data_IF_566277807706
#
_entry.id   IF_566277807706
#
_cell.length_a   1.000
_cell.length_b   1.000
_cell.length_c   1.000
_cell.angle_alpha   90.00
_cell.angle_beta   90.00
_cell.angle_gamma   90.00
#
_symmetry.space_group_name_H-M   'P 1'
#
loop_
_entity.id
_entity.type
_entity.pdbx_description
1 polymer ?
#
# COMPACT_ATOMS: atom_id res chain seq x y z
N UNK A 1 5.56 -23.42 1.46
CA UNK A 1 4.82 -21.73 1.50
C UNK A 1 5.74 -21.11 0.80
N UNK A 2 5.17 -20.65 -0.57
CA UNK A 2 5.66 -20.10 -1.50
C UNK A 2 6.47 -18.80 -1.07
N UNK A 3 7.78 -18.72 -1.46
CA UNK A 3 8.05 -17.33 -1.43
C UNK A 3 7.64 -15.96 -1.55
N UNK A 4 7.72 -14.57 -1.11
CA UNK A 4 7.39 -13.75 -2.44
C UNK A 4 7.61 -13.13 -3.58
N UNK A 5 8.86 -14.02 -3.94
CA UNK A 5 9.44 -13.79 -5.19
C UNK A 5 8.36 -15.09 -6.01
N UNK A 6 8.18 -16.48 -5.63
CA UNK A 6 7.14 -17.15 -6.07
C UNK A 6 5.85 -16.86 -6.44
N UNK A 7 4.99 -15.63 -5.34
CA UNK A 7 4.13 -15.19 -5.58
C UNK A 7 4.01 -14.45 -6.61
N UNK A 8 5.13 -13.36 -6.66
CA UNK A 8 5.15 -12.29 -7.30
C UNK A 8 5.09 -12.83 -9.20
N UNK A 9 5.99 -14.09 -8.96
CA UNK A 9 6.09 -14.60 -10.35
C UNK A 9 4.88 -15.34 -10.71
N UNK A 10 4.33 -16.21 -10.06
CA UNK A 10 2.95 -17.09 -10.23
C UNK A 10 1.83 -15.88 -10.92
N UNK A 11 1.35 -14.79 -10.21
CA UNK A 11 0.43 -13.40 -9.97
C UNK A 11 0.41 -12.42 -10.21
N UNK A 12 2.20 -12.16 -10.85
CA UNK A 12 1.83 -10.74 -11.39
C UNK A 12 2.56 -10.68 -12.52
N UNK A 13 3.48 -11.86 -13.07
CA UNK A 13 4.14 -12.49 -14.25
C UNK A 13 3.41 -12.58 -15.31
N UNK A 14 2.53 -13.57 -14.80
CA UNK A 14 1.48 -14.19 -15.29
C UNK A 14 0.10 -13.56 -16.10
N UNK A 15 -0.48 -11.84 -15.45
CA UNK A 15 -1.00 -11.29 -15.53
C UNK A 15 -0.95 -10.42 -16.35
N UNK A 16 -2.18 -9.72 -17.19
CA UNK A 16 -2.33 -9.39 -18.47
C UNK A 16 -2.56 -7.68 -17.44
N UNK A 17 -2.90 -7.65 -16.35
CA UNK A 17 -3.28 -6.58 -16.10
C UNK A 17 -2.39 -5.07 -16.14
N UNK A 18 -0.71 -5.60 -16.22
CA UNK A 18 -0.26 -4.17 -16.51
C UNK A 18 1.51 -5.60 -17.08
N UNK A 19 2.05 -4.50 -18.25
CA UNK A 19 3.43 -5.66 -18.64
C UNK A 19 4.21 -6.13 -18.43
N UNK A 20 4.17 -7.35 -18.31
CA UNK A 20 5.39 -8.68 -17.60
C UNK A 20 6.69 -8.28 -18.32
N UNK A 21 7.55 -6.78 -17.97
CA UNK A 21 9.06 -6.77 -18.37
C UNK A 21 9.85 -6.96 -17.69
N UNK A 22 10.99 -7.32 -17.79
CA UNK A 22 12.55 -7.10 -16.83
C UNK A 22 12.91 -6.39 -16.14
N UNK A 23 12.09 -5.11 -17.09
CA UNK A 23 12.54 -3.25 -16.22
C UNK A 23 11.34 -3.41 -15.43
N UNK A 24 10.08 -3.85 -14.98
CA UNK A 24 9.46 -3.23 -14.16
C UNK A 24 9.14 -4.79 -12.95
N UNK A 25 9.77 -5.62 -13.17
CA UNK A 25 10.87 -6.85 -12.16
C UNK A 25 11.89 -5.99 -11.44
N UNK A 26 12.89 -5.09 -11.74
CA UNK A 26 13.58 -4.60 -11.18
C UNK A 26 12.93 -3.47 -10.74
N UNK A 27 12.07 -2.58 -10.59
CA UNK A 27 11.70 -1.47 -10.20
C UNK A 27 10.69 -2.31 -8.95
N UNK A 28 10.21 -3.18 -9.17
CA UNK A 28 9.35 -3.84 -7.87
C UNK A 28 9.95 -4.40 -6.93
N UNK A 29 11.50 -5.13 -7.39
CA UNK A 29 12.19 -5.26 -6.40
C UNK A 29 13.31 -4.48 -5.82
N UNK A 30 13.49 -3.02 -6.60
CA UNK A 30 13.80 -2.06 -5.78
C UNK A 30 12.51 -1.75 -4.60
N UNK A 31 11.28 -1.50 -5.31
CA UNK A 31 10.86 -0.82 -4.27
C UNK A 31 10.11 -1.91 -3.26
N UNK A 32 10.43 -3.18 -3.26
CA UNK A 32 10.53 -4.12 -2.34
C UNK A 32 11.32 -4.19 -0.65
N UNK A 33 12.93 -3.73 -1.55
CA UNK A 33 13.71 -3.08 -0.74
C UNK A 33 13.95 -1.88 -0.04
N UNK A 34 13.03 -1.36 -0.47
CA UNK A 34 13.08 0.25 -0.11
C UNK A 34 11.51 0.44 -0.22
N UNK A 35 10.52 -0.19 1.24
CA UNK A 35 9.29 0.41 0.98
C UNK A 35 8.70 1.85 1.58
N UNK A 36 10.04 2.54 2.12
CA UNK A 36 9.67 4.19 2.04
C UNK A 36 9.71 4.68 0.63
N UNK A 37 10.39 4.30 -0.33
CA UNK A 37 10.29 4.92 -2.13
C UNK A 37 8.51 4.40 -2.41
N UNK A 38 8.00 2.88 -1.93
CA UNK A 38 7.18 2.49 -2.77
C UNK A 38 6.17 3.93 -2.18
N UNK A 39 5.71 4.00 -0.78
CA UNK A 39 4.80 4.95 0.12
C UNK A 39 5.24 6.59 -0.87
N UNK A 40 6.29 6.70 -0.57
CA UNK A 40 6.21 8.39 -1.50
C UNK A 40 5.91 8.28 -2.57
N UNK A 41 6.41 7.11 -3.88
CA UNK A 41 5.89 7.58 -4.93
C UNK A 41 4.53 6.97 -4.83
N UNK A 42 3.38 6.36 -3.98
CA UNK A 42 2.29 6.26 -3.82
C UNK A 42 1.33 7.60 -3.11
N UNK A 43 2.20 8.70 -2.49
CA UNK A 43 1.93 9.55 -1.93
C UNK A 43 2.31 10.51 -2.77
N UNK A 44 2.66 11.16 -3.87
CA UNK A 44 3.21 11.90 -4.62
C UNK A 44 2.01 11.37 -6.00
N UNK A 45 1.71 10.61 -6.07
CA UNK A 45 0.93 10.35 -6.94
C UNK A 45 -0.50 10.74 -6.79
N UNK A 46 -0.76 10.30 -5.54
CA UNK A 46 -1.99 10.81 -4.27
C UNK A 46 -2.25 12.27 -4.48
N UNK A 47 -1.33 13.20 -4.24
CA UNK A 47 -0.52 14.50 -4.14
C UNK A 47 -1.30 15.16 -5.58
N UNK A 48 -0.92 14.34 -6.26
CA UNK A 48 -1.13 14.95 -8.05
C UNK A 48 -0.21 15.77 -8.39
N UNK A 49 1.27 15.28 -7.88
CA UNK A 49 2.37 16.26 -8.34
C UNK A 49 2.92 15.45 -9.79
N UNK A 50 3.64 16.68 -10.34
CA UNK A 50 3.96 15.93 -11.41
C UNK A 50 4.52 14.79 -11.77
N UNK A 51 5.76 14.98 -10.57
CA UNK A 51 6.71 13.68 -10.67
C UNK A 51 6.99 13.54 -9.34
N UNK A 52 7.97 12.54 -8.91
CA UNK A 52 8.98 11.91 -8.71
C UNK A 52 9.80 11.49 -8.64
N UNK A 53 10.96 11.80 -7.88
CA UNK A 53 11.94 11.11 -8.10
C UNK A 53 13.14 10.47 -6.89
N UNK A 54 13.71 9.29 -7.04
CA UNK A 54 14.15 8.67 -5.92
C UNK A 54 15.81 9.07 -6.17
N UNK A 55 16.37 9.26 -5.31
CA UNK A 55 17.83 9.49 -5.63
C UNK A 55 18.92 8.20 -4.54
N UNK A 56 18.76 7.14 -5.47
CA UNK A 56 19.11 6.14 -4.37
C UNK A 56 20.90 6.31 -3.95
N UNK A 57 21.60 5.80 -2.80
CA UNK A 57 22.61 6.01 -2.41
C UNK A 57 23.74 5.79 -3.50
N UNK A 58 23.76 4.71 -3.87
CA UNK A 58 24.14 3.81 -5.46
C UNK A 58 23.97 3.46 -6.11
N UNK A 59 23.93 3.22 -7.50
CA UNK A 59 22.79 3.33 -8.59
C UNK A 59 22.16 4.45 -9.29
N UNK A 60 21.67 4.71 -9.85
CA UNK A 60 20.63 5.33 -10.44
C UNK A 60 19.35 6.10 -10.40
N UNK A 61 18.97 6.49 -10.49
CA UNK A 61 18.24 7.56 -9.81
C UNK A 61 16.46 6.62 -10.60
N UNK A 62 15.53 6.83 -10.09
CA UNK A 62 14.62 6.58 -10.65
C UNK A 62 13.44 7.59 -10.24
N UNK A 63 12.63 8.39 -11.75
CA UNK A 63 12.09 9.35 -11.89
C UNK A 63 10.57 8.50 -12.53
N UNK A 64 9.45 9.33 -11.33
CA UNK A 64 8.38 8.45 -12.14
C UNK A 64 7.77 10.01 -12.30
N UNK A 65 7.34 9.97 -13.57
CA UNK A 65 6.06 10.99 -14.30
C UNK A 65 4.84 10.64 -14.39
N UNK A 66 4.19 11.48 -13.71
CA UNK A 66 2.58 11.52 -13.90
C UNK A 66 2.03 12.63 -14.82
N UNK A 67 1.95 11.67 -15.92
CA UNK A 67 1.10 12.51 -17.14
C UNK A 67 -0.65 12.72 -16.94
N UNK A 68 -1.64 13.23 -17.57
CA UNK A 68 -2.57 12.80 -17.51
C UNK A 68 -3.64 11.29 -17.78
N UNK A 69 -2.71 10.55 -18.38
CA UNK A 69 -3.55 9.32 -18.56
C UNK A 69 -2.48 7.90 -18.82
N UNK A 70 -1.23 8.56 -18.58
CA UNK A 70 -0.24 7.53 -18.33
C UNK A 70 0.99 7.90 -17.66
N UNK A 71 2.02 7.04 -17.13
CA UNK A 71 2.82 7.16 -16.25
C UNK A 71 3.87 6.48 -16.84
N UNK A 72 4.91 7.70 -16.73
CA UNK A 72 6.38 7.10 -17.39
C UNK A 72 7.22 6.64 -15.94
N UNK A 73 7.97 5.68 -16.37
CA UNK A 73 9.13 5.46 -15.43
C UNK A 73 10.58 4.82 -15.89
N UNK A 74 11.33 6.00 -15.19
CA UNK A 74 12.74 5.60 -16.69
C UNK A 74 14.05 5.78 -15.51
N UNK A 75 14.69 4.51 -15.41
CA UNK A 75 16.34 4.26 -14.44
C UNK A 75 16.68 3.71 -15.64
N UNK A 76 18.21 4.75 -15.53
CA UNK A 76 19.49 4.26 -16.42
C UNK A 76 19.44 4.24 -17.96
N UNK A 77 18.24 5.22 -18.72
CA UNK A 77 18.07 5.12 -19.80
C UNK A 77 17.02 4.36 -20.06
N UNK A 78 16.75 3.12 -19.50
CA UNK A 78 15.71 2.01 -19.97
C UNK A 78 14.30 2.73 -19.04
N UNK A 79 13.35 2.73 -19.97
CA UNK A 79 11.79 3.39 -19.27
C UNK A 79 10.77 2.38 -20.14
N UNK A 80 9.65 2.88 -19.37
CA UNK A 80 8.63 2.65 -19.98
C UNK A 80 7.70 3.68 -19.84
N UNK A 81 6.34 3.18 -20.44
CA UNK A 81 5.16 4.30 -20.17
C UNK A 81 3.89 3.03 -19.94
N UNK A 82 3.34 3.56 -18.73
CA UNK A 82 1.94 2.55 -18.36
C UNK A 82 0.81 3.58 -18.48
N UNK A 83 -0.09 2.80 -19.05
CA UNK A 83 -1.45 3.48 -18.54
C UNK A 83 -1.82 3.52 -17.17
N UNK A 84 -2.61 4.72 -16.56
CA UNK A 84 -2.41 5.14 -15.14
C UNK A 84 -3.21 3.39 -14.28
N UNK A 85 -3.96 2.91 -15.28
CA UNK A 85 -4.38 1.82 -14.36
C UNK A 85 -3.60 0.98 -14.31
N UNK A 86 -2.96 0.48 -15.39
CA UNK A 86 -1.71 -0.36 -15.37
C UNK A 86 -0.76 -0.63 -14.06
N UNK A 87 -0.38 1.39 -14.11
CA UNK A 87 0.40 1.72 -12.86
C UNK A 87 -0.02 1.37 -11.75
N UNK A 88 -1.52 1.60 -11.11
CA UNK A 88 -1.98 1.43 -9.99
C UNK A 88 -2.16 0.03 -9.71
N UNK A 89 -2.38 -0.88 -10.99
CA UNK A 89 -2.73 -2.55 -10.51
C UNK A 89 -1.04 -2.79 -10.27
N UNK A 90 -0.14 -2.53 -11.20
CA UNK A 90 1.80 -2.68 -10.50
C UNK A 90 2.24 -1.72 -9.16
N UNK A 91 1.56 -1.01 -8.87
CA UNK A 91 1.51 -0.38 -7.25
C UNK A 91 0.83 -1.59 -6.48
N UNK A 92 -0.60 -2.02 -6.50
CA UNK A 92 -1.19 -2.96 -5.81
C UNK A 92 -0.34 -4.32 -5.58
N UNK A 93 -0.16 -4.73 -7.24
CA UNK A 93 0.98 -6.03 -6.79
C UNK A 93 2.27 -5.83 -6.00
N UNK A 94 3.03 -4.81 -6.28
CA UNK A 94 4.14 -4.52 -5.35
C UNK A 94 3.49 -4.46 -4.27
N UNK A 95 2.54 -4.08 -3.70
CA UNK A 95 2.11 -3.95 -1.99
C UNK A 95 1.57 -5.07 -1.43
N UNK A 96 1.00 -5.67 -1.85
CA UNK A 96 0.33 -6.99 -1.56
C UNK A 96 1.33 -7.69 -1.28
N UNK A 97 2.55 -8.13 -2.23
CA UNK A 97 3.68 -8.91 -2.55
C UNK A 97 4.66 -8.99 -1.45
N UNK A 98 5.28 -7.89 -1.56
CA UNK A 98 6.38 -6.81 -0.85
C UNK A 98 6.08 -6.20 0.29
N UNK A 99 4.84 -5.29 0.52
CA UNK A 99 5.10 -4.93 1.84
C UNK A 99 5.16 -5.26 3.45
N UNK A 100 5.34 -4.63 3.89
CA UNK A 100 5.34 -5.17 5.58
C UNK A 100 3.77 -5.41 6.20
N UNK A 101 3.59 -6.81 7.04
CA UNK A 101 2.28 -6.57 6.92
C UNK A 101 2.65 -6.96 9.01
N UNK A 102 2.15 -5.63 9.49
CA UNK A 102 2.59 -5.50 10.46
C UNK A 102 1.66 -6.30 11.54
N UNK A 103 2.23 -6.85 12.89
CA UNK A 103 1.64 -7.93 13.63
C UNK A 103 0.76 -7.04 14.64
N UNK A 104 -0.45 -8.21 14.74
CA UNK A 104 -1.42 -7.96 15.63
C UNK A 104 -1.19 -7.25 17.15
N UNK A 105 -1.56 -6.09 17.67
CA UNK A 105 -0.85 -5.71 18.67
C UNK A 105 -0.24 -4.64 18.66
N UNK A 106 0.03 -4.67 17.46
CA UNK A 106 0.86 -3.13 17.07
C UNK A 106 0.27 -1.49 17.30
N UNK A 107 1.19 -0.71 17.83
CA UNK A 107 0.40 0.53 18.46
C UNK A 107 0.67 1.29 17.13
N UNK A 108 0.42 2.21 16.99
CA UNK A 108 0.62 2.99 15.26
C UNK A 108 0.28 4.49 15.90
N UNK A 109 1.05 5.76 15.44
CA UNK A 109 0.06 6.91 15.03
C UNK A 109 -0.56 7.11 13.42
N UNK A 110 -1.53 7.84 13.69
CA UNK A 110 -2.39 8.16 12.55
C UNK A 110 -2.01 9.59 11.91
N UNK A 111 -1.46 9.28 10.35
CA UNK A 111 -1.30 10.58 9.86
C UNK A 111 -2.93 11.10 9.36
N UNK A 112 -2.97 12.06 10.71
CA UNK A 112 -4.34 13.26 10.10
C UNK A 112 -4.34 13.96 9.21
N UNK A 113 -4.04 14.28 7.85
CA UNK A 113 -3.91 14.92 7.06
C UNK A 113 -4.10 14.32 6.25
N UNK A 114 -4.21 12.63 6.33
CA UNK A 114 -4.79 10.99 5.28
C UNK A 114 -6.39 10.73 5.86
N UNK A 115 -6.60 11.56 6.95
CA UNK A 115 -8.15 11.33 7.84
C UNK A 115 -9.12 13.02 6.90
N UNK A 116 -10.72 12.57 7.21
CA UNK A 116 -11.61 13.28 6.26
C UNK A 116 -11.43 14.57 7.66
N UNK A 117 -11.85 16.08 7.16
CA UNK A 117 -12.17 17.18 8.12
C UNK A 117 -13.30 16.54 8.96
N UNK A 118 -14.30 15.86 8.71
CA UNK A 118 -15.12 15.55 9.65
C UNK A 118 -14.06 14.70 10.95
N UNK A 119 -13.65 13.77 10.30
CA UNK A 119 -13.75 12.74 11.35
C UNK A 119 -12.62 13.52 12.53
N UNK A 120 -11.29 14.49 11.67
CA UNK A 120 -10.72 15.04 12.75
C UNK A 120 -10.98 15.81 13.37
N UNK A 121 -12.43 16.67 13.08
CA UNK A 121 -13.13 17.84 14.13
C UNK A 121 -13.85 17.16 15.16
N UNK A 122 -14.46 15.61 14.82
CA UNK A 122 -15.32 15.05 15.30
C UNK A 122 -14.18 13.88 16.99
N UNK A 123 -13.12 14.00 16.73
CA UNK A 123 -12.59 12.70 17.30
C UNK A 123 -11.62 13.29 18.03
N UNK A 124 -10.69 14.56 18.09
CA UNK A 124 -9.04 14.49 18.01
C UNK A 124 -8.47 16.05 18.58
N UNK A 125 -9.28 17.06 17.92
CA UNK A 125 -8.69 18.17 17.55
C UNK A 125 -7.22 18.20 17.07
N UNK A 126 -6.16 18.96 18.25
CA UNK A 126 -5.03 18.85 17.85
C UNK A 126 -4.70 17.55 18.39
N UNK A 127 -4.92 16.47 19.36
CA UNK A 127 -3.99 15.63 19.85
C UNK A 127 -3.59 14.36 18.73
N UNK A 128 -2.22 14.17 18.52
CA UNK A 128 -2.50 12.79 18.18
C UNK A 128 -3.32 11.57 18.35
N UNK A 129 -3.41 11.57 17.37
CA UNK A 129 -4.31 9.78 17.05
C UNK A 129 -3.63 8.58 16.68
N UNK A 130 -3.75 8.03 18.03
CA UNK A 130 -3.01 6.36 17.89
C UNK A 130 -4.08 5.44 18.20
N UNK A 131 -3.90 4.52 17.06
CA UNK A 131 -4.72 3.05 16.99
C UNK A 131 -3.93 1.98 17.53
N UNK A 132 -4.48 0.68 17.91
CA UNK A 132 -3.82 -0.79 17.95
C UNK A 132 -4.52 -1.13 16.33
N UNK A 133 -3.33 -2.32 16.25
CA UNK A 133 -4.00 -3.23 15.21
C UNK A 133 -4.26 -4.21 15.54
N UNK A 134 -6.15 -4.95 14.94
CA UNK A 134 -6.69 -5.80 15.79
C UNK A 134 -6.77 -6.53 14.69
N UNK A 135 -6.97 -6.22 13.32
CA UNK A 135 -7.55 -7.39 12.26
C UNK A 135 -6.07 -7.00 11.32
N UNK A 136 -5.99 -7.93 10.47
CA UNK A 136 -4.84 -7.75 9.21
C UNK A 136 -5.54 -8.22 7.80
N UNK A 137 -5.50 -7.44 6.49
CA UNK A 137 -5.84 -8.10 5.29
C UNK A 137 -7.41 -8.75 5.31
N UNK A 138 -8.39 -7.50 6.18
CA UNK A 138 -9.66 -8.14 6.29
C UNK A 138 -10.51 -7.80 5.29
N UNK A 139 -11.20 -8.30 4.85
CA UNK A 139 -12.12 -8.60 3.34
C UNK A 139 -13.82 -8.49 4.36
N UNK A 140 -14.18 -6.99 3.89
CA UNK A 140 -15.20 -6.69 3.82
C UNK A 140 -15.67 -6.09 2.44
N UNK A 141 -17.02 -6.39 1.78
CA UNK A 141 -17.59 -6.10 0.54
C UNK A 141 -17.05 -6.31 -0.51
N UNK A 142 -16.17 -7.58 -0.77
CA UNK A 142 -15.30 -8.69 -1.84
C UNK A 142 -13.96 -7.12 -1.90
N UNK A 143 -14.11 -6.47 -0.97
CA UNK A 143 -12.09 -6.03 -1.25
C UNK A 143 -11.95 -6.27 0.23
N UNK A 144 -10.08 -5.70 1.03
CA UNK A 144 -9.53 -5.88 2.07
C UNK A 144 -9.36 -4.39 2.27
N UNK A 145 -8.40 -4.10 3.45
CA UNK A 145 -8.12 -2.79 3.76
C UNK A 145 -6.92 -3.78 4.60
N UNK A 146 -6.19 -3.12 5.08
CA UNK A 146 -4.63 -3.33 5.36
C UNK A 146 -4.75 -3.87 6.99
N UNK A 147 -5.47 -3.02 7.98
CA UNK A 147 -5.98 -3.30 8.55
C UNK A 147 -7.01 -2.67 9.37
N UNK A 148 -7.56 -3.57 10.31
CA UNK A 148 -8.87 -2.99 11.51
C UNK A 148 -8.56 -3.04 12.71
N UNK A 149 -8.34 -1.22 13.02
CA UNK A 149 -7.78 -0.87 14.05
C UNK A 149 -8.60 -0.70 15.32
N UNK A 150 -8.44 -0.45 16.30
CA UNK A 150 -9.32 0.85 17.82
C UNK A 150 -8.51 1.74 18.57
N UNK A 151 -9.05 2.65 18.80
CA UNK A 151 -8.76 3.86 19.26
C UNK A 151 -8.07 2.96 20.72
N UNK A 152 -6.72 3.71 21.13
CA UNK A 152 -5.75 3.70 21.97
C UNK A 152 -6.07 4.91 22.64
N UNK A 153 -5.86 4.99 24.29
CA UNK A 153 -6.35 3.78 24.82
C UNK A 153 -7.75 3.34 25.56
N UNK A 154 -8.85 4.26 24.52
CA UNK A 154 -9.94 3.73 24.72
C UNK A 154 -10.52 2.73 24.02
N UNK A 155 -9.96 1.66 23.83
CA UNK A 155 -10.28 0.62 23.44
C UNK A 155 -11.82 0.15 22.62
N UNK A 156 -11.98 -0.59 22.39
CA UNK A 156 -13.47 -0.94 21.82
C UNK A 156 -14.80 0.03 22.47
N UNK A 157 -15.67 0.84 21.76
CA UNK A 157 -16.52 1.84 22.55
C UNK A 157 -17.82 1.24 21.61
N UNK A 158 -19.30 1.14 21.89
CA UNK A 158 -20.11 0.96 21.02
C UNK A 158 -20.17 1.83 19.99
N UNK A 159 -19.96 3.15 20.44
CA UNK A 159 -20.23 4.52 19.79
C UNK A 159 -19.33 5.01 18.76
N UNK A 160 -18.38 3.83 19.02
CA UNK A 160 -16.56 4.45 18.25
C UNK A 160 -16.16 2.93 17.51
N UNK A 161 -16.56 2.67 16.29
CA UNK A 161 -16.40 1.55 15.74
C UNK A 161 -15.10 1.29 15.35
N UNK A 162 -14.65 0.09 15.41
CA UNK A 162 -13.11 -0.12 14.72
C UNK A 162 -12.72 0.74 13.52
N UNK A 163 -12.04 1.47 13.15
CA UNK A 163 -11.03 2.19 12.18
C UNK A 163 -10.85 1.20 11.32
N UNK A 164 -10.88 1.37 9.90
CA UNK A 164 -10.39 0.86 9.25
C UNK A 164 -9.13 1.43 8.40
N UNK A 165 -7.77 1.12 8.39
CA UNK A 165 -6.61 1.56 7.60
C UNK A 165 -5.97 0.78 6.43
N UNK A 166 -5.59 2.10 6.09
CA UNK A 166 -3.96 1.43 4.79
C UNK A 166 -3.23 1.96 5.28
N UNK A 167 -1.96 1.58 4.90
CA UNK A 167 -0.75 1.68 5.59
C UNK A 167 0.07 2.95 5.51
N UNK A 168 -0.43 3.49 4.51
CA UNK A 168 0.15 5.08 3.69
C UNK A 168 -0.72 5.62 5.43
N UNK A 169 -1.40 5.26 6.00
CA UNK A 169 -1.91 6.62 6.83
C UNK A 169 -1.25 6.53 7.87
N UNK A 170 -0.41 4.88 8.71
CA UNK A 170 0.08 5.08 9.32
C UNK A 170 1.39 6.10 9.52
N UNK A 171 1.71 7.26 10.71
CA UNK A 171 2.65 8.36 10.51
C UNK A 171 3.45 7.32 10.75
N UNK A 172 3.42 6.37 12.45
CA UNK A 172 4.97 6.15 12.43
C UNK A 172 4.44 4.74 13.52
N UNK A 173 5.01 3.67 13.87
CA UNK A 173 4.97 3.02 14.94
C UNK A 173 5.20 3.36 16.02
N UNK A 174 4.68 3.20 17.67
CA UNK A 174 4.61 3.38 18.47
C UNK A 174 5.49 2.17 19.42
N UNK A 175 4.89 1.26 19.37
CA UNK A 175 4.97 -0.16 19.41
C UNK A 175 4.70 -1.09 18.83
N UNK A 176 5.45 -2.36 18.88
CA UNK A 176 5.49 -2.88 17.67
C UNK A 176 4.65 -4.45 18.26
N UNK A 177 3.45 -4.69 17.60
CA UNK A 177 2.91 -6.36 18.59
C UNK A 177 3.84 -7.80 18.26
N UNK A 178 3.27 -8.46 18.86
CA UNK A 178 4.43 -10.02 18.93
C UNK A 178 4.97 -10.12 17.47
N UNK A 179 5.96 -10.19 16.96
CA UNK A 179 6.29 -10.89 15.67
C UNK A 179 7.59 -11.91 15.91
N UNK A 180 8.02 -12.39 16.95
CA UNK A 180 8.95 -12.95 17.15
C UNK A 180 8.61 -14.44 16.78
N UNK A 181 7.74 -15.11 16.00
CA UNK A 181 8.08 -16.22 16.23
C UNK A 181 7.54 -16.51 14.24
N UNK A 182 8.09 -18.17 13.94
CA UNK A 182 7.67 -19.06 12.81
C UNK A 182 6.61 -18.95 12.55
N UNK A 183 5.96 -18.98 13.31
CA UNK A 183 4.11 -19.43 13.14
C UNK A 183 3.48 -17.81 12.40
N UNK A 184 4.14 -16.57 13.02
CA UNK A 184 3.72 -15.14 12.63
C UNK A 184 4.48 -15.33 11.05
N UNK A 185 5.43 -15.20 10.72
CA UNK A 185 6.05 -15.37 9.30
C UNK A 185 5.23 -16.30 8.47
N UNK A 186 5.24 -17.65 8.76
CA UNK A 186 4.28 -18.47 8.18
C UNK A 186 3.16 -17.52 7.68
N UNK A 187 2.19 -17.21 8.65
CA UNK A 187 1.11 -16.44 8.91
C UNK A 187 0.68 -15.25 7.33
N UNK A 188 1.97 -14.37 7.94
CA UNK A 188 2.34 -13.53 6.76
C UNK A 188 2.20 -13.78 5.23
N UNK A 189 2.73 -14.97 4.95
CA UNK A 189 3.04 -15.16 3.75
C UNK A 189 1.79 -16.06 3.37
N UNK A 190 0.97 -16.41 3.98
CA UNK A 190 -0.15 -16.87 3.92
C UNK A 190 -1.32 -16.01 3.25
N UNK A 191 -1.10 -15.19 4.17
CA UNK A 191 -2.16 -13.87 3.66
C UNK A 191 -1.57 -13.24 2.06
N UNK A 192 -0.52 -13.44 1.94
CA UNK A 192 0.27 -12.89 0.86
C UNK A 192 -0.35 -13.79 -0.52
N UNK A 193 -0.58 -15.37 -0.25
CA UNK A 193 -0.54 -16.26 -1.27
C UNK A 193 -1.86 -16.29 -1.24
N UNK A 194 -2.67 -16.08 -0.49
CA UNK A 194 -4.72 -16.33 -0.46
C UNK A 194 -4.75 -14.93 -1.16
N UNK A 195 -4.34 -13.48 -1.29
CA UNK A 195 -4.67 -12.25 -1.92
C UNK A 195 -4.52 -12.19 -2.90
N UNK A 196 -3.29 -12.74 -3.64
CA UNK A 196 -3.10 -12.84 -5.05
C UNK A 196 -3.75 -14.50 -5.69
N UNK A 197 -3.65 -15.41 -4.96
CA UNK A 197 -4.76 -16.35 -5.59
C UNK A 197 -6.03 -16.20 -6.08
N UNK A 198 -6.72 -15.41 -4.87
CA UNK A 198 -7.92 -15.15 -4.82
C UNK A 198 -8.54 -13.62 -6.13
N UNK A 199 -6.87 -13.46 -5.59
CA UNK A 199 -7.51 -12.02 -6.94
C UNK A 199 -8.57 -10.60 -6.14
N UNK A 200 -8.35 -10.75 -4.78
CA UNK A 200 -9.23 -9.71 -3.75
C UNK A 200 -8.45 -8.61 -3.89
N UNK A 201 -9.48 -7.44 -4.59
CA UNK A 201 -8.59 -5.91 -4.51
C UNK A 201 -9.11 -5.81 -2.86
N UNK A 202 -7.64 -4.40 -3.02
CA UNK A 202 -7.25 -3.12 -1.68
C UNK A 202 -8.76 -2.43 -1.99
N UNK A 203 -9.21 -2.11 -1.15
CA UNK A 203 -9.88 -0.86 -1.33
C UNK A 203 -9.67 0.67 -1.40
N UNK A 204 -8.28 0.54 -1.11
CA UNK A 204 -7.18 1.82 -1.02
C UNK A 204 -7.10 2.10 -2.75
N UNK A 205 -6.53 0.36 -3.26
CA UNK A 205 -6.72 0.87 -5.12
C UNK A 205 -7.44 0.63 -5.68
N UNK A 206 -8.77 0.60 -5.91
CA UNK A 206 -10.09 0.20 -5.81
C UNK A 206 -10.77 1.90 -5.82
N UNK A 207 -10.32 2.70 -5.17
CA UNK A 207 -10.71 4.33 -4.95
C UNK A 207 -10.12 4.62 -5.86
N UNK A 208 -8.52 4.49 -5.97
CA UNK A 208 -7.96 5.53 -7.05
C UNK A 208 -7.57 4.87 -8.44
N UNK A 209 -8.46 3.79 -8.93
CA UNK A 209 -9.17 3.22 -9.84
C UNK A 209 -10.11 4.27 -10.56
N UNK A 210 -11.08 4.11 -8.95
CA UNK A 210 -12.72 4.85 -9.23
C UNK A 210 -12.37 6.28 -9.34
N UNK A 211 -11.55 6.79 -8.95
CA UNK A 211 -11.39 8.39 -9.34
C UNK A 211 -10.32 8.78 -10.53
N UNK A 212 -9.89 7.71 -10.93
CA UNK A 212 -9.06 7.75 -12.35
C UNK A 212 -10.20 7.42 -13.61
N UNK A 213 -11.01 6.58 -13.33
CA UNK A 213 -12.43 6.79 -13.99
C UNK A 213 -13.25 7.67 -14.00
N UNK A 214 -13.71 8.42 -13.17
CA UNK A 214 -14.26 9.77 -13.30
C UNK A 214 -13.66 10.47 -13.58
N UNK A 215 -12.08 11.23 -13.37
CA UNK A 215 -11.50 11.92 -14.36
C UNK A 215 -11.13 11.79 -15.59
N UNK A 216 -11.53 10.23 -15.97
CA UNK A 216 -11.48 10.36 -17.56
C UNK A 216 -12.39 10.31 -18.32
N UNK A 217 -13.79 10.49 -17.52
CA UNK A 217 -14.95 10.72 -17.88
C UNK A 217 -15.94 12.46 -17.62
N UNK A 218 -14.82 13.61 -17.10
CA UNK A 218 -14.91 14.97 -17.47
C UNK A 218 -14.01 15.53 -18.47
#
# INVERSE_FOLDING_TARGET
MKTAEQIWKEYCDGNTAFPATDFLHQIAFILKNRPEVLGAIVKAFLDKKPNYIYHPRIGADIEVTFLPKEVYICRNETDIMLAKSEFVHFLDGVDKVYSDILPLGTLVEIDKEQLSQELVASLLGDEPLYVMIMGRKVVFDGAYVDYLAQFWPLGLQAELPPMAIHKTMIKRIIAQGYSESEKESSYVDQLREILMKTAIPSHFYLRLQEELDDENQA
#
